data_IF_386047928295
#
_entry.id   IF_386047928295
#
_cell.length_a   1.000
_cell.length_b   1.000
_cell.length_c   1.000
_cell.angle_alpha   90.00
_cell.angle_beta   90.00
_cell.angle_gamma   90.00
#
_symmetry.space_group_name_H-M   'P 1'
#
loop_
_entity.id
_entity.type
_entity.pdbx_description
1 polymer ?
#
# COMPACT_ATOMS: atom_id res chain seq x y z
N UNK A 1 -7.26 19.64 -4.69
CA UNK A 1 -7.38 18.13 -4.02
C UNK A 1 -9.26 18.50 -4.35
N UNK A 2 -9.24 17.84 -5.40
CA UNK A 2 -10.57 17.76 -5.59
C UNK A 2 -11.28 16.93 -4.24
N UNK A 3 -12.34 17.22 -3.81
CA UNK A 3 -12.71 16.11 -2.24
C UNK A 3 -13.59 14.94 -3.07
N UNK A 4 -12.81 13.77 -2.71
CA UNK A 4 -13.54 12.48 -3.14
C UNK A 4 -14.65 11.94 -2.30
N UNK A 5 -16.03 11.93 -3.24
CA UNK A 5 -17.47 11.86 -2.57
C UNK A 5 -17.00 10.21 -1.97
N UNK A 6 -17.16 9.97 -0.76
CA UNK A 6 -17.34 8.87 -0.07
C UNK A 6 -18.93 8.69 0.02
N UNK A 7 -19.11 7.16 -0.76
CA UNK A 7 -20.92 6.52 -0.61
C UNK A 7 -20.33 5.97 0.91
N UNK A 8 -21.84 5.59 1.73
CA UNK A 8 -22.09 5.26 2.12
C UNK A 8 -21.95 6.19 4.06
N UNK A 9 -21.77 5.50 4.75
CA UNK A 9 -21.45 5.74 6.03
C UNK A 9 -19.70 6.65 6.59
N UNK A 10 -19.38 6.92 5.87
CA UNK A 10 -18.02 8.09 5.80
C UNK A 10 -17.13 6.66 5.57
N UNK A 11 -15.84 6.84 5.58
CA UNK A 11 -14.57 6.14 5.20
C UNK A 11 -14.29 5.09 6.12
N UNK A 12 -14.21 3.86 5.37
CA UNK A 12 -14.00 2.44 6.68
C UNK A 12 -12.77 1.58 6.58
N UNK A 13 -12.13 2.56 5.89
CA UNK A 13 -10.62 2.32 5.59
C UNK A 13 -9.94 2.07 7.14
N UNK A 14 -9.09 0.82 6.93
CA UNK A 14 -8.54 1.21 8.17
C UNK A 14 -6.93 0.55 8.05
N UNK A 15 -6.22 0.97 8.97
CA UNK A 15 -4.93 0.58 8.46
C UNK A 15 -3.95 -1.28 8.46
N UNK A 16 -3.57 -0.95 7.20
CA UNK A 16 -2.94 -2.69 7.06
C UNK A 16 -3.11 -3.25 8.49
N UNK A 17 -1.96 -2.81 9.17
CA UNK A 17 -1.18 -3.14 10.25
C UNK A 17 -3.14 -3.44 11.21
N UNK A 18 -3.72 -3.43 11.27
CA UNK A 18 -5.16 -4.09 11.58
C UNK A 18 -5.02 -5.48 11.77
N UNK A 19 -5.08 -5.80 10.78
CA UNK A 19 -4.53 -7.26 10.22
C UNK A 19 -3.94 -7.56 10.36
N UNK A 20 -2.72 -7.22 11.18
CA UNK A 20 -1.38 -8.34 12.03
C UNK A 20 -1.99 -9.09 11.97
N UNK A 21 -0.86 -10.35 12.93
CA UNK A 21 -0.68 -11.35 13.59
C UNK A 21 -0.52 -10.57 15.03
N UNK A 22 -1.38 -11.04 16.17
CA UNK A 22 -1.88 -10.28 17.41
C UNK A 22 -2.81 -9.33 17.37
N UNK A 23 -3.32 -8.62 16.28
CA UNK A 23 -4.42 -7.51 16.20
C UNK A 23 -5.43 -8.40 16.87
N UNK A 24 -6.55 -7.25 17.40
CA UNK A 24 -7.80 -7.38 17.52
C UNK A 24 -8.63 -8.04 16.49
N UNK A 25 -8.07 -7.41 15.08
CA UNK A 25 -8.99 -7.70 13.64
C UNK A 25 -7.69 -8.94 12.90
N UNK A 26 -6.95 -9.44 13.10
CA UNK A 26 -6.04 -10.42 12.90
C UNK A 26 -6.85 -12.16 12.28
N UNK A 27 -7.97 -11.84 12.93
CA UNK A 27 -8.91 -13.41 12.44
C UNK A 27 -9.58 -12.39 10.81
N UNK A 28 -9.59 -11.27 10.89
CA UNK A 28 -10.61 -10.79 10.04
C UNK A 28 -10.40 -11.07 8.45
N UNK A 29 -8.92 -10.70 8.40
CA UNK A 29 -8.49 -10.68 6.72
C UNK A 29 -6.92 -11.59 6.74
N UNK A 30 -6.56 -12.30 7.84
CA UNK A 30 -5.16 -13.03 8.20
C UNK A 30 -4.26 -13.45 6.46
N UNK A 31 -5.19 -13.95 5.87
CA UNK A 31 -4.64 -14.25 4.65
C UNK A 31 -4.38 -12.59 3.39
N UNK A 32 -5.18 -12.14 3.63
CA UNK A 32 -4.77 -10.66 3.03
C UNK A 32 -3.75 -9.70 3.36
N UNK A 33 -3.54 -9.94 4.99
CA UNK A 33 -2.78 -9.20 5.75
C UNK A 33 -1.31 -10.11 5.18
N UNK A 34 -1.10 -11.09 4.96
CA UNK A 34 -0.19 -12.26 4.74
C UNK A 34 0.65 -11.75 3.37
N UNK A 35 -0.77 -11.67 2.57
CA UNK A 35 0.15 -11.68 0.91
C UNK A 35 0.26 -9.99 0.58
N UNK A 36 -0.07 -9.12 1.27
CA UNK A 36 0.03 -7.76 1.46
C UNK A 36 1.57 -7.11 1.65
N UNK A 37 1.84 -7.84 2.47
CA UNK A 37 3.57 -8.12 2.20
C UNK A 37 4.67 -8.24 1.39
N UNK A 38 3.96 -8.63 -0.08
CA UNK A 38 4.40 -8.47 -1.43
C UNK A 38 4.36 -6.91 -2.21
N UNK A 39 3.24 -6.32 -1.27
CA UNK A 39 2.86 -5.10 -1.82
C UNK A 39 3.77 -3.95 -1.37
N UNK A 40 4.41 -2.96 -2.42
CA UNK A 40 5.18 -1.92 -2.38
C UNK A 40 4.55 -0.72 -2.55
N UNK A 41 4.94 0.63 -1.44
CA UNK A 41 4.94 1.84 -1.92
C UNK A 41 5.36 2.34 -3.42
N UNK A 42 5.37 2.86 -4.37
CA UNK A 42 6.28 3.36 -5.00
C UNK A 42 6.45 5.05 -4.87
N UNK A 43 7.75 5.53 -4.71
CA UNK A 43 7.98 6.95 -4.71
C UNK A 43 8.87 7.18 -5.82
N UNK A 44 8.42 7.66 -6.68
CA UNK A 44 8.77 8.18 -8.34
C UNK A 44 9.38 9.38 -8.31
N UNK A 45 10.41 9.53 -8.77
CA UNK A 45 11.00 10.88 -8.79
C UNK A 45 10.68 12.04 -6.96
N UNK A 46 10.96 10.84 -6.48
CA UNK A 46 11.25 11.87 -4.64
C UNK A 46 9.36 12.67 -4.35
N UNK A 47 8.48 12.69 -5.36
CA UNK A 47 7.36 13.09 -5.59
C UNK A 47 5.66 12.73 -5.95
N UNK A 48 5.75 11.55 -6.89
CA UNK A 48 4.64 10.90 -7.11
C UNK A 48 4.43 9.17 -6.38
N UNK A 49 2.95 9.06 -6.26
CA UNK A 49 2.90 7.75 -5.20
C UNK A 49 2.45 7.16 -6.25
N UNK A 50 2.81 5.78 -6.64
CA UNK A 50 2.01 4.34 -6.73
C UNK A 50 2.20 3.38 -6.20
N UNK A 51 1.73 2.39 -6.51
CA UNK A 51 1.14 1.02 -5.78
C UNK A 51 1.57 -0.30 -6.98
N UNK A 52 2.78 -0.73 -6.31
CA UNK A 52 3.22 -2.09 -6.52
C UNK A 52 2.97 -3.31 -6.23
N UNK A 53 3.39 -4.61 -6.81
CA UNK A 53 3.56 -5.61 -5.72
C UNK A 53 4.34 -6.75 -6.34
N UNK A 54 5.10 -7.59 -5.83
CA UNK A 54 5.79 -8.36 -6.62
C UNK A 54 4.94 -9.67 -7.30
N UNK A 55 5.80 -9.91 -8.43
CA UNK A 55 5.22 -11.31 -9.45
C UNK A 55 5.59 -12.52 -9.21
N UNK A 56 6.29 -12.83 -7.65
CA UNK A 56 7.08 -14.01 -7.39
C UNK A 56 7.71 -13.55 -6.93
N UNK A 57 9.26 -14.72 -6.27
CA UNK A 57 10.26 -14.48 -5.86
C UNK A 57 11.53 -14.10 -6.72
N UNK A 58 11.16 -14.27 -8.11
CA UNK A 58 12.73 -13.81 -8.85
C UNK A 58 12.43 -12.28 -9.02
N UNK A 59 11.92 -10.95 -8.59
CA UNK A 59 12.19 -10.00 -8.24
C UNK A 59 11.52 -9.13 -9.18
N UNK A 60 10.38 -9.55 -9.97
CA UNK A 60 9.73 -8.90 -10.72
C UNK A 60 8.65 -8.41 -9.92
N UNK A 61 8.19 -6.87 -10.61
CA UNK A 61 7.59 -5.91 -9.83
C UNK A 61 6.46 -5.65 -10.91
N UNK A 62 4.89 -6.16 -10.29
CA UNK A 62 4.17 -5.28 -11.15
C UNK A 62 3.47 -3.93 -10.73
N UNK A 63 3.00 -3.25 -11.70
CA UNK A 63 2.70 -1.66 -11.51
C UNK A 63 0.90 -1.66 -12.46
N UNK A 64 0.75 -0.49 -12.28
CA UNK A 64 -0.31 0.42 -13.74
C UNK A 64 0.77 1.18 -14.56
N UNK A 65 0.35 1.12 -15.49
CA UNK A 65 0.81 1.64 -16.67
C UNK A 65 1.47 3.15 -16.96
N UNK A 66 0.37 3.72 -16.22
CA UNK A 66 -0.09 5.23 -15.99
C UNK A 66 0.94 5.62 -14.97
N UNK A 67 2.00 4.47 -14.33
CA UNK A 67 2.49 5.20 -13.05
C UNK A 67 3.94 4.96 -13.54
N UNK A 68 4.15 4.32 -14.90
CA UNK A 68 5.48 4.52 -15.62
C UNK A 68 6.15 5.46 -16.80
N UNK A 69 6.89 6.12 -17.24
CA UNK A 69 7.42 6.23 -18.17
C UNK A 69 8.54 5.65 -18.26
N UNK A 70 8.87 5.34 -19.13
CA UNK A 70 10.84 4.10 -19.65
C UNK A 70 11.26 4.72 -18.30
N UNK A 71 12.34 5.91 -17.86
CA UNK A 71 13.37 6.17 -17.27
C UNK A 71 13.07 6.23 -15.79
N UNK A 72 11.64 6.52 -15.12
CA UNK A 72 11.02 6.36 -14.16
C UNK A 72 11.56 5.15 -13.22
N UNK A 73 11.40 4.25 -13.46
CA UNK A 73 12.66 2.92 -12.79
C UNK A 73 13.98 3.14 -12.65
N UNK A 74 14.64 3.90 -13.01
CA UNK A 74 16.07 4.16 -11.97
C UNK A 74 15.72 5.25 -10.83
N UNK A 75 14.50 5.88 -10.76
CA UNK A 75 14.66 7.27 -9.73
C UNK A 75 13.34 6.71 -8.70
N UNK A 76 12.97 5.22 -8.64
CA UNK A 76 12.08 5.35 -7.93
C UNK A 76 12.17 4.46 -6.76
N UNK A 77 11.89 4.76 -6.10
CA UNK A 77 11.90 4.24 -4.27
C UNK A 77 11.45 2.99 -4.18
N UNK A 78 11.25 1.88 -3.65
CA UNK A 78 9.99 0.86 -3.69
C UNK A 78 10.41 0.64 -2.02
N UNK A 79 9.07 0.85 -1.78
CA UNK A 79 9.32 0.64 -0.16
C UNK A 79 8.42 -0.42 0.32
N UNK A 80 8.85 -1.74 0.74
CA UNK A 80 8.08 -2.30 1.44
C UNK A 80 7.79 -2.20 2.74
N UNK A 81 6.83 -3.23 3.47
CA UNK A 81 6.24 -2.58 4.55
C UNK A 81 6.03 -0.70 4.79
N UNK A 82 5.25 -0.69 4.19
CA UNK A 82 5.45 1.04 4.10
C UNK A 82 4.08 0.90 4.62
N UNK A 83 3.52 0.70 6.07
CA UNK A 83 2.73 0.66 6.94
C UNK A 83 2.57 1.53 7.95
N UNK A 84 1.59 1.63 8.84
CA UNK A 84 1.36 2.15 9.90
C UNK A 84 2.31 1.45 10.79
N UNK A 85 2.87 2.21 12.27
CA UNK A 85 3.43 1.20 12.95
C UNK A 85 2.49 0.28 14.34
N UNK A 86 0.78 0.47 14.01
CA UNK A 86 0.22 0.44 14.87
C UNK A 86 -1.23 0.25 14.26
N UNK A 87 -2.15 -0.53 14.58
CA UNK A 87 -3.77 0.16 13.64
C UNK A 87 -4.32 1.05 14.32
N UNK A 88 -3.75 1.60 16.02
CA UNK A 88 -4.29 2.95 16.16
C UNK A 88 -3.38 4.64 15.00
N UNK A 89 -2.46 4.45 14.49
CA UNK A 89 -1.77 4.96 13.63
C UNK A 89 -2.30 5.63 12.20
N UNK A 90 -3.69 5.91 12.61
CA UNK A 90 -4.32 5.83 11.15
C UNK A 90 -3.76 7.57 10.51
N UNK A 91 -3.66 7.43 9.28
CA UNK A 91 -2.66 8.74 8.12
C UNK A 91 -4.46 9.87 7.96
N UNK A 92 -4.57 9.50 9.23
CA UNK A 92 -6.11 10.95 8.38
C UNK A 92 -5.62 12.22 9.00
N UNK A 93 -5.40 13.10 7.62
CA UNK A 93 -5.47 14.30 7.44
C UNK A 93 -6.80 14.77 6.91
#
# INVERSE_FOLDING_TARGET
>A
MDQESICGDGDQSLPAKCYALGTNLSEGLPQAYATAQAVARLLINNTYLCTGWLGGSEGHLFTNHHCFEQDWALTTDFEFAAESSSCSDQCET
#
